data_IF_350630467302
#
_entry.id   IF_350630467302
#
_cell.length_a   1.000
_cell.length_b   1.000
_cell.length_c   1.000
_cell.angle_alpha   90.00
_cell.angle_beta   90.00
_cell.angle_gamma   90.00
#
_symmetry.space_group_name_H-M   'P 1'
#
loop_
_entity.id
_entity.type
_entity.pdbx_description
1 polymer ?
#
# COMPACT_ATOMS: atom_id res chain seq x y z
N UNK A 1 45.52 12.29 -36.75
CA UNK A 1 44.54 12.26 -35.59
C UNK A 1 45.01 11.73 -34.41
N UNK A 2 45.43 12.57 -33.61
CA UNK A 2 46.55 12.68 -32.34
C UNK A 2 46.06 11.30 -31.48
N UNK A 3 46.97 10.63 -30.38
CA UNK A 3 46.87 9.73 -29.84
C UNK A 3 46.36 10.41 -28.45
N UNK A 4 45.77 11.26 -28.55
CA UNK A 4 45.36 11.82 -27.78
C UNK A 4 43.73 11.83 -27.17
N UNK A 5 42.99 11.95 -28.72
CA UNK A 5 42.07 11.83 -29.37
C UNK A 5 41.34 10.47 -29.07
N UNK A 6 41.94 9.41 -29.67
CA UNK A 6 41.53 7.61 -29.20
C UNK A 6 41.50 7.53 -27.49
N UNK A 7 42.41 8.05 -26.92
CA UNK A 7 42.41 7.94 -25.17
C UNK A 7 41.25 8.81 -24.54
N UNK A 8 41.14 9.68 -25.05
CA UNK A 8 39.61 10.06 -24.63
C UNK A 8 38.62 10.08 -25.21
N UNK A 9 38.84 8.83 -26.19
CA UNK A 9 36.89 8.20 -26.43
C UNK A 9 37.12 6.91 -25.91
N UNK A 10 37.86 6.45 -25.40
CA UNK A 10 38.08 5.22 -24.54
C UNK A 10 37.50 5.29 -23.23
N UNK A 11 38.06 6.67 -22.43
CA UNK A 11 37.63 6.92 -21.27
C UNK A 11 35.97 7.45 -21.55
N UNK A 12 35.53 7.64 -22.52
CA UNK A 12 34.42 8.38 -22.40
C UNK A 12 33.69 6.67 -22.81
N UNK A 13 33.78 5.84 -23.45
CA UNK A 13 33.20 4.47 -23.49
C UNK A 13 32.80 3.36 -22.39
N UNK A 14 34.86 3.63 -21.42
CA UNK A 14 33.96 2.98 -20.24
C UNK A 14 33.54 3.84 -19.28
N UNK A 15 33.34 4.57 -18.98
CA UNK A 15 32.37 6.15 -18.31
C UNK A 15 30.91 6.03 -18.43
N UNK A 16 30.18 5.67 -20.24
CA UNK A 16 29.06 5.23 -20.48
C UNK A 16 28.37 3.73 -19.71
N UNK A 17 29.19 2.97 -20.03
CA UNK A 17 29.10 1.49 -19.31
C UNK A 17 28.41 1.38 -18.04
N UNK A 18 28.81 2.40 -16.65
CA UNK A 18 29.06 2.18 -15.57
C UNK A 18 27.44 3.14 -15.29
N UNK A 19 26.76 3.06 -16.18
CA UNK A 19 25.42 4.17 -15.64
C UNK A 19 24.28 3.70 -16.42
N UNK A 20 24.19 1.95 -16.56
CA UNK A 20 23.01 1.19 -17.12
C UNK A 20 22.92 0.38 -15.71
N UNK A 21 23.50 0.39 -14.75
CA UNK A 21 22.99 -0.49 -13.75
C UNK A 21 21.77 -0.26 -12.39
N UNK A 22 21.41 0.90 -12.94
CA UNK A 22 20.72 1.08 -11.30
C UNK A 22 19.52 0.85 -12.21
N UNK A 23 18.58 0.03 -12.55
CA UNK A 23 17.35 -0.32 -13.19
C UNK A 23 17.13 -1.06 -12.48
N UNK A 24 17.06 -1.91 -11.38
CA UNK A 24 16.47 -2.56 -10.41
C UNK A 24 16.05 -1.98 -9.23
N UNK A 25 14.88 -1.35 -9.31
CA UNK A 25 14.28 -1.20 -8.01
C UNK A 25 13.29 -2.32 -8.04
N UNK A 26 13.68 -3.12 -7.01
CA UNK A 26 13.15 -3.98 -6.46
C UNK A 26 12.27 -3.88 -5.59
N UNK A 27 11.06 -4.74 -5.17
CA UNK A 27 9.92 -4.44 -4.24
C UNK A 27 10.91 -4.27 -3.15
N UNK A 28 10.25 -2.83 -2.32
CA UNK A 28 11.13 -2.82 -0.52
C UNK A 28 10.84 -3.83 0.27
N UNK A 29 9.98 -4.57 0.13
CA UNK A 29 9.59 -6.11 0.69
C UNK A 29 8.76 -5.51 1.53
N UNK A 30 8.02 -6.48 2.55
CA UNK A 30 7.62 -5.72 4.11
C UNK A 30 7.91 -5.34 5.13
N UNK A 31 7.18 -4.19 5.03
CA UNK A 31 8.20 -3.88 6.61
C UNK A 31 8.26 -4.39 7.52
N UNK A 32 9.04 -4.19 8.19
CA UNK A 32 8.59 -4.69 9.74
C UNK A 32 7.27 -4.22 10.52
N UNK A 33 7.01 -4.61 11.02
CA UNK A 33 5.44 -4.54 12.01
C UNK A 33 5.44 -5.31 13.42
N UNK A 34 5.85 -4.23 14.13
CA UNK A 34 5.61 -4.77 15.82
C UNK A 34 3.99 -4.48 16.03
N UNK A 35 3.79 -5.61 16.73
CA UNK A 35 2.49 -5.46 17.54
C UNK A 35 2.22 -4.95 18.68
N UNK A 36 1.49 -3.40 19.24
CA UNK A 36 2.14 -3.02 20.46
C UNK A 36 1.13 -3.94 21.34
N UNK A 37 1.95 -4.27 22.75
CA UNK A 37 1.52 -4.88 23.41
C UNK A 37 -0.04 -4.66 24.18
N UNK A 38 -0.16 -3.42 24.38
CA UNK A 38 -1.55 -2.95 24.66
C UNK A 38 -2.32 -2.21 23.64
N UNK A 39 -3.48 -1.97 23.77
CA UNK A 39 -4.37 -1.02 22.39
C UNK A 39 -4.39 0.16 23.41
N UNK A 40 -4.46 1.45 23.29
CA UNK A 40 -4.48 2.08 23.83
C UNK A 40 -5.99 2.75 23.65
N UNK A 41 -7.09 2.39 24.50
CA UNK A 41 -8.36 2.90 24.55
C UNK A 41 -9.06 3.70 25.00
N UNK A 42 -8.16 4.74 25.53
CA UNK A 42 -7.91 6.11 26.00
C UNK A 42 -8.00 7.12 24.70
N UNK A 43 -7.90 6.57 23.43
CA UNK A 43 -7.68 7.43 22.45
C UNK A 43 -9.06 6.88 21.65
N UNK A 44 -9.49 7.96 20.98
CA UNK A 44 -10.55 7.84 19.88
C UNK A 44 -9.45 7.75 18.34
N UNK A 45 -9.79 6.85 17.22
CA UNK A 45 -9.52 6.34 16.34
C UNK A 45 -9.97 6.77 14.72
N UNK A 46 -10.01 6.80 14.20
CA UNK A 46 -11.00 6.88 12.87
C UNK A 46 -10.13 5.79 11.98
N UNK A 47 -10.95 4.93 11.34
CA UNK A 47 -10.22 3.55 10.57
C UNK A 47 -11.41 3.83 8.64
N UNK A 48 -10.52 4.49 7.74
CA UNK A 48 -11.10 4.27 6.55
C UNK A 48 -11.07 2.69 5.95
N UNK A 49 -12.18 2.13 5.81
CA UNK A 49 -12.79 0.99 4.94
C UNK A 49 -12.94 1.06 4.00
N UNK A 50 -12.38 1.00 2.46
CA UNK A 50 -12.17 1.22 1.22
C UNK A 50 -12.87 -0.63 0.57
N UNK A 51 -14.10 -0.54 0.56
CA UNK A 51 -14.80 -1.88 -0.27
C UNK A 51 -15.59 -1.79 -1.30
N UNK A 52 -15.46 -2.89 -2.37
CA UNK A 52 -16.33 -2.61 -3.42
C UNK A 52 -17.75 -3.42 -2.70
N UNK A 53 -19.07 -2.50 -3.68
CA UNK A 53 -20.46 -2.28 -3.76
C UNK A 53 -20.86 -3.03 -5.34
N UNK A 54 -20.78 -4.26 -5.65
CA UNK A 54 -21.65 -4.80 -6.56
C UNK A 54 -22.52 -4.54 -6.90
N UNK A 55 -23.51 -3.03 -6.81
CA UNK A 55 -24.83 -2.94 -6.84
C UNK A 55 -25.70 -3.67 -5.59
N UNK A 56 -25.35 -4.40 -4.92
CA UNK A 56 -25.63 -5.75 -4.22
C UNK A 56 -26.18 -4.91 -2.91
N UNK A 57 -27.46 -4.31 -2.77
CA UNK A 57 -27.49 -3.90 -1.50
C UNK A 57 -27.23 -4.84 -0.48
N UNK A 58 -27.43 -6.13 -0.39
CA UNK A 58 -27.61 -6.90 0.56
C UNK A 58 -25.66 -7.65 1.23
N UNK A 59 -24.79 -7.22 0.26
CA UNK A 59 -23.23 -6.33 0.66
C UNK A 59 -23.22 -5.72 1.33
N UNK A 60 -23.87 -4.31 0.76
CA UNK A 60 -23.80 -3.08 1.93
C UNK A 60 -24.03 -3.09 3.50
N UNK A 61 -25.24 -3.83 3.27
CA UNK A 61 -25.77 -4.33 4.60
C UNK A 61 -25.15 -4.70 5.42
N UNK A 62 -24.37 -5.96 4.89
CA UNK A 62 -23.48 -6.44 6.09
C UNK A 62 -22.16 -5.94 6.24
N UNK A 63 -21.85 -5.13 5.20
CA UNK A 63 -20.54 -4.03 5.93
C UNK A 63 -20.79 -2.97 6.72
N UNK A 64 -22.20 -2.70 6.63
CA UNK A 64 -22.75 -2.10 7.74
C UNK A 64 -22.92 -2.18 9.09
N UNK A 65 -23.76 -3.26 8.71
CA UNK A 65 -23.90 -4.31 10.21
C UNK A 65 -22.14 -4.40 10.94
N UNK A 66 -21.64 -5.20 10.28
CA UNK A 66 -19.99 -5.61 10.71
C UNK A 66 -19.68 -4.77 10.79
N UNK A 67 -19.34 -3.23 10.56
CA UNK A 67 -19.03 -2.43 11.44
C UNK A 67 -19.60 -1.71 12.65
N UNK A 68 -20.84 -1.72 12.71
CA UNK A 68 -21.76 -1.28 13.68
C UNK A 68 -21.44 -2.26 14.43
N UNK A 69 -21.33 -3.60 14.48
CA UNK A 69 -21.12 -4.32 15.88
C UNK A 69 -19.41 -4.43 16.26
N UNK A 70 -18.84 -3.85 15.26
CA UNK A 70 -17.16 -3.44 15.72
C UNK A 70 -17.35 -2.16 16.48
N UNK A 71 -17.84 -1.36 16.44
CA UNK A 71 -18.23 -0.09 16.99
C UNK A 71 -19.10 -0.32 18.40
N UNK A 72 -19.44 -1.25 18.38
CA UNK A 72 -19.97 -1.74 19.39
C UNK A 72 -18.92 -2.13 20.67
N UNK A 73 -18.30 -3.01 19.90
CA UNK A 73 -17.10 -3.35 20.95
C UNK A 73 -16.07 -3.01 21.29
N UNK A 74 -16.15 -1.45 20.16
CA UNK A 74 -14.57 -0.53 20.76
C UNK A 74 -14.93 0.55 20.20
N UNK A 75 -16.25 1.07 21.12
CA UNK A 75 -16.68 2.29 20.97
C UNK A 75 -15.73 3.87 21.20
N UNK A 76 -14.24 3.57 21.03
CA UNK A 76 -13.47 4.14 20.77
C UNK A 76 -12.79 4.69 19.26
N UNK A 77 -13.55 3.52 18.25
CA UNK A 77 -12.94 3.25 16.72
C UNK A 77 -14.36 3.71 16.31
N UNK A 78 -13.89 5.04 15.07
CA UNK A 78 -14.95 5.13 14.02
C UNK A 78 -14.44 4.58 12.89
N UNK A 79 -15.46 3.31 12.26
CA UNK A 79 -15.19 3.23 10.70
C UNK A 79 -15.41 3.90 9.25
N UNK A 80 -15.02 4.52 8.75
CA UNK A 80 -15.10 5.56 7.73
C UNK A 80 -15.14 4.28 6.32
N UNK A 81 -17.04 4.20 6.57
CA UNK A 81 -16.69 2.95 4.64
C UNK A 81 -16.92 3.62 3.86
N UNK A 82 -15.70 3.44 2.50
CA UNK A 82 -15.64 3.74 1.18
C UNK A 82 -16.29 2.61 0.29
N UNK A 83 -17.42 2.88 -0.12
CA UNK A 83 -18.00 2.38 -1.49
C UNK A 83 -17.69 2.20 -2.72
N UNK A 84 -16.77 1.75 -3.60
CA UNK A 84 -16.39 1.26 -5.04
C UNK A 84 -17.05 0.50 -5.79
N UNK A 85 -17.36 1.08 -7.02
CA UNK A 85 -18.31 0.15 -8.10
C UNK A 85 -17.24 -1.24 -8.74
N UNK A 86 -15.56 -0.48 -8.89
CA UNK A 86 -15.06 -1.69 -8.94
C UNK A 86 -13.55 -2.20 -8.64
N UNK A 87 -12.85 -2.99 -8.53
CA UNK A 87 -11.37 -3.20 -7.86
C UNK A 87 -10.49 -2.08 -8.91
N UNK A 88 -10.60 -1.99 -10.00
CA UNK A 88 -9.76 -1.46 -10.49
C UNK A 88 -9.71 -0.29 -10.58
N UNK A 89 -10.51 0.90 -9.73
CA UNK A 89 -10.75 1.95 -9.10
C UNK A 89 -10.08 2.31 -7.95
N UNK A 90 -10.79 0.75 -7.33
CA UNK A 90 -9.68 0.73 -5.51
C UNK A 90 -8.09 0.63 -6.37
N UNK A 91 -7.85 -0.05 -6.68
CA UNK A 91 -6.39 -0.51 -7.11
C UNK A 91 -5.95 0.94 -7.10
N UNK A 92 -6.19 2.08 -8.91
CA UNK A 92 -5.63 3.02 -9.05
C UNK A 92 -5.79 4.18 -8.10
N UNK A 93 -6.54 4.15 -6.89
CA UNK A 93 -6.79 5.10 -5.90
C UNK A 93 -5.81 4.97 -4.89
N UNK A 94 -5.79 3.40 -4.30
CA UNK A 94 -4.68 2.85 -3.37
C UNK A 94 -3.55 3.23 -4.26
N UNK A 95 -2.82 3.72 -5.27
CA UNK A 95 -1.72 3.96 -6.07
C UNK A 95 -1.65 5.25 -6.08
N UNK A 96 -2.57 5.78 -6.16
CA UNK A 96 -2.43 7.70 -6.42
C UNK A 96 -2.11 7.88 -4.46
N UNK A 97 -2.76 7.38 -3.66
CA UNK A 97 -2.93 7.51 -2.42
C UNK A 97 -1.18 7.34 -1.75
N UNK A 98 -0.27 6.18 -2.46
CA UNK A 98 0.74 5.79 -1.91
C UNK A 98 1.80 6.68 -1.25
N UNK A 99 2.12 7.60 -2.98
CA UNK A 99 2.85 9.03 -3.21
C UNK A 99 2.27 9.97 -2.14
N UNK A 100 1.40 9.96 -1.50
CA UNK A 100 0.83 11.07 -0.46
C UNK A 100 0.45 11.16 0.99
N UNK A 101 0.66 9.75 1.58
CA UNK A 101 0.24 8.60 2.45
C UNK A 101 -0.53 8.94 3.08
N UNK A 102 -1.99 8.87 2.48
CA UNK A 102 -3.24 9.10 2.48
C UNK A 102 -3.96 7.45 1.97
N UNK A 103 -3.19 6.56 2.16
CA UNK A 103 -3.83 5.36 1.79
C UNK A 103 -4.94 5.12 3.06
N UNK A 104 -5.69 4.05 2.49
CA UNK A 104 -7.06 3.45 3.22
C UNK A 104 -6.07 2.78 4.60
N UNK A 105 -6.68 2.46 5.71
CA UNK A 105 -6.00 1.58 6.70
C UNK A 105 -6.69 0.24 6.42
N UNK A 106 -7.60 -0.02 5.82
CA UNK A 106 -8.35 -1.07 4.99
C UNK A 106 -8.79 -1.01 3.93
N UNK A 107 -8.31 -1.74 2.86
CA UNK A 107 -8.83 -1.99 1.48
C UNK A 107 -9.80 -3.37 1.15
N UNK A 108 -10.32 -3.64 0.45
CA UNK A 108 -10.55 -4.62 -0.17
C UNK A 108 -9.96 -5.32 -1.59
N UNK A 109 -8.67 -5.61 -2.03
CA UNK A 109 -7.74 -5.83 -3.49
C UNK A 109 -7.84 -7.69 -3.65
N UNK A 110 -7.50 -7.58 -5.02
CA UNK A 110 -6.37 -8.66 -5.84
C UNK A 110 -5.10 -8.83 -5.07
N UNK A 111 -4.83 -10.54 -5.08
CA UNK A 111 -3.45 -10.51 -5.14
C UNK A 111 -2.47 -9.98 -5.38
N UNK A 112 -2.70 -10.09 -7.10
CA UNK A 112 -1.62 -9.61 -8.01
C UNK A 112 -1.74 -8.07 -7.74
N UNK A 113 -2.27 -7.18 -7.14
CA UNK A 113 -1.94 -5.60 -7.13
C UNK A 113 -1.22 -5.64 -5.68
N UNK A 114 -1.40 -6.38 -4.76
CA UNK A 114 -0.22 -6.27 -3.81
C UNK A 114 1.46 -6.44 -4.15
N UNK A 115 1.71 -6.81 -5.56
CA UNK A 115 3.22 -6.12 -5.63
C UNK A 115 3.48 -4.76 -5.99
N UNK A 116 2.39 -4.17 -6.80
CA UNK A 116 2.29 -2.93 -6.74
C UNK A 116 2.30 -2.31 -5.33
N UNK A 117 1.52 -2.17 -4.65
CA UNK A 117 1.77 -1.81 -3.28
C UNK A 117 2.70 -1.95 -2.40
N UNK A 118 3.41 -2.87 -2.38
CA UNK A 118 4.78 -3.13 -2.15
C UNK A 118 5.79 -2.42 -2.67
N UNK A 119 5.53 -1.48 -3.69
CA UNK A 119 6.80 -0.41 -3.84
C UNK A 119 6.86 0.48 -3.44
N UNK A 120 5.64 0.78 -2.29
CA UNK A 120 5.65 1.84 -1.26
C UNK A 120 6.51 1.04 -0.29
N UNK A 121 6.52 2.25 0.63
CA UNK A 121 7.85 2.08 2.00
C UNK A 121 5.97 1.96 2.85
N UNK A 122 5.91 0.80 4.05
CA UNK A 122 5.48 0.85 5.06
C UNK A 122 3.75 1.14 4.61
N UNK A 123 3.54 0.81 3.04
CA UNK A 123 2.00 0.68 2.78
C UNK A 123 0.93 -0.33 2.82
N UNK A 124 2.09 -2.27 3.23
CA UNK A 124 1.11 -3.14 3.17
C UNK A 124 1.77 -3.62 4.97
N UNK A 125 0.62 -4.18 5.88
CA UNK A 125 0.96 -4.49 7.24
C UNK A 125 0.97 -6.07 6.80
N UNK A 126 2.09 -6.59 6.88
CA UNK A 126 2.06 -8.26 7.05
C UNK A 126 0.87 -8.57 8.33
N UNK A 127 -0.12 -9.48 8.42
CA UNK A 127 -0.82 -10.07 9.39
C UNK A 127 -0.25 -11.22 9.99
N UNK A 128 0.90 -12.20 9.94
CA UNK A 128 1.16 -13.21 10.49
C UNK A 128 1.37 -13.44 11.52
N UNK A 129 2.52 -12.22 12.07
CA UNK A 129 2.79 -11.59 13.50
C UNK A 129 0.85 -11.81 14.54
N UNK A 130 -0.03 -11.37 13.96
CA UNK A 130 -1.72 -10.92 14.53
C UNK A 130 -2.07 -12.66 15.04
N UNK A 131 -1.58 -13.75 13.75
CA UNK A 131 -2.37 -14.90 14.12
C UNK A 131 -1.45 -15.81 14.36
N UNK A 132 -0.57 -15.61 15.04
CA UNK A 132 0.74 -16.76 15.65
C UNK A 132 0.00 -17.10 17.35
#
# INVERSE_FOLDING_TARGET
MSRFSKKLALLCALGGLSLSLTGCHGSKGLPEFTVPEEFDTSRNYEITFWAKNDTNKTQTEIYKKAIADFEALYPNITVNLNLYTDYGKIYNDVITNISTNTTPNVCITYPDHIATYLTGQNTVVPLDDLFA
#
